data_IF_381601392092
#
_entry.id   IF_381601392092
#
_cell.length_a   1.000
_cell.length_b   1.000
_cell.length_c   1.000
_cell.angle_alpha   90.00
_cell.angle_beta   90.00
_cell.angle_gamma   90.00
#
_symmetry.space_group_name_H-M   'P 1'
#
loop_
_entity.id
_entity.type
_entity.pdbx_description
1 polymer ?
#
# COMPACT_ATOMS: atom_id res chain seq x y z
N UNK A 1 -11.01 4.37 -19.19
CA UNK A 1 -9.95 5.10 -17.99
C UNK A 1 -10.89 6.12 -17.16
N UNK A 2 -12.16 6.20 -17.01
CA UNK A 2 -13.30 6.74 -16.09
C UNK A 2 -12.51 6.01 -14.52
N UNK A 3 -12.61 4.58 -14.75
CA UNK A 3 -12.14 3.53 -13.47
C UNK A 3 -11.10 3.73 -12.94
N UNK A 4 -10.16 4.29 -13.65
CA UNK A 4 -8.80 4.27 -12.85
C UNK A 4 -8.54 5.70 -12.11
N UNK A 5 -9.38 6.87 -12.62
CA UNK A 5 -9.66 8.00 -12.21
C UNK A 5 -10.49 7.72 -10.74
N UNK A 6 -11.28 7.05 -10.29
CA UNK A 6 -12.46 6.48 -9.54
C UNK A 6 -11.96 5.81 -8.38
N UNK A 7 -11.01 5.16 -8.66
CA UNK A 7 -10.00 4.59 -7.81
C UNK A 7 -8.73 5.20 -7.04
N UNK A 8 -8.37 5.93 -8.62
CA UNK A 8 -6.59 6.64 -7.82
C UNK A 8 -6.87 7.86 -7.59
N UNK A 9 -8.10 8.50 -7.34
CA UNK A 9 -8.51 9.61 -6.68
C UNK A 9 -8.82 9.18 -4.93
N UNK A 10 -9.30 8.58 -4.56
CA UNK A 10 -9.53 8.18 -3.13
C UNK A 10 -8.17 7.46 -2.79
N UNK A 11 -7.40 6.69 -3.26
CA UNK A 11 -6.29 6.54 -2.95
C UNK A 11 -5.13 7.22 -2.48
N UNK A 12 -5.02 8.07 -3.85
CA UNK A 12 -4.34 9.40 -3.46
C UNK A 12 -4.50 10.33 -2.45
N UNK A 13 -5.90 10.25 -1.81
CA UNK A 13 -6.35 10.66 -0.20
C UNK A 13 -5.76 10.11 0.88
N UNK A 14 -6.16 8.74 0.53
CA UNK A 14 -6.20 7.61 1.55
C UNK A 14 -4.38 7.76 1.90
N UNK A 15 -3.91 7.44 0.71
CA UNK A 15 -2.32 7.17 1.05
C UNK A 15 -1.46 8.61 1.84
N UNK A 16 -2.25 10.04 1.71
CA UNK A 16 -1.71 10.91 2.46
C UNK A 16 -0.76 11.76 1.28
N UNK A 17 -1.00 11.51 0.47
CA UNK A 17 -0.56 12.42 -0.80
C UNK A 17 -0.92 14.14 -0.41
N UNK A 18 -1.75 13.97 -0.61
CA UNK A 18 -2.76 15.56 -1.02
C UNK A 18 -3.11 15.95 0.32
N UNK A 19 -3.64 14.92 1.59
CA UNK A 19 -4.03 15.07 3.12
C UNK A 19 -3.38 15.05 3.90
N UNK A 20 -3.21 15.21 4.70
CA UNK A 20 -2.29 14.90 6.20
C UNK A 20 -3.07 13.81 6.73
N UNK A 21 -2.71 12.31 6.69
CA UNK A 21 -3.19 11.42 7.29
C UNK A 21 -3.90 11.49 8.73
N UNK A 22 -3.01 12.04 9.65
CA UNK A 22 -3.93 12.12 10.95
C UNK A 22 -5.24 13.05 10.98
N UNK A 23 -5.61 13.37 9.95
CA UNK A 23 -7.05 14.26 9.75
C UNK A 23 -8.22 13.37 9.55
N UNK A 24 -7.57 12.44 9.01
CA UNK A 24 -8.44 10.75 8.32
C UNK A 24 -9.31 10.56 9.88
N UNK A 25 -10.62 10.58 9.47
CA UNK A 25 -11.58 9.19 10.50
C UNK A 25 -10.73 8.27 10.72
N UNK A 26 -10.67 7.36 11.69
CA UNK A 26 -9.87 6.72 12.72
C UNK A 26 -10.13 5.10 11.57
N UNK A 27 -11.44 5.02 11.07
CA UNK A 27 -11.50 3.52 10.95
C UNK A 27 -10.79 3.62 9.23
N UNK A 28 -10.56 4.86 8.50
CA UNK A 28 -10.26 4.69 7.02
C UNK A 28 -8.53 5.04 7.39
N UNK A 29 -8.44 5.37 9.36
CA UNK A 29 -6.84 5.22 9.22
C UNK A 29 -6.54 4.01 9.19
N UNK A 30 -7.17 2.92 9.48
CA UNK A 30 -6.99 1.37 9.29
C UNK A 30 -6.86 0.84 8.05
N UNK A 31 -8.29 0.98 7.26
CA UNK A 31 -8.28 0.34 5.70
C UNK A 31 -7.32 1.07 4.64
N UNK A 32 -6.40 2.37 4.82
CA UNK A 32 -5.75 2.41 3.82
C UNK A 32 -3.74 1.83 3.74
N UNK A 33 -4.27 1.11 4.88
CA UNK A 33 -3.14 -0.21 5.09
C UNK A 33 -3.34 -1.11 3.93
N UNK A 34 -4.13 -1.79 3.46
CA UNK A 34 -5.02 -2.55 3.05
C UNK A 34 -4.54 -1.91 1.50
N UNK A 35 -4.00 -0.86 0.83
CA UNK A 35 -3.85 -0.40 -0.37
C UNK A 35 -2.40 -0.55 0.04
N UNK A 36 -1.44 -1.10 -1.06
CA UNK A 36 0.00 -1.24 -1.00
C UNK A 36 0.46 0.28 -1.33
N UNK A 37 -0.26 0.79 -2.37
CA UNK A 37 0.10 2.72 -2.47
C UNK A 37 0.61 3.52 -1.22
N UNK A 38 -0.03 2.83 0.08
CA UNK A 38 0.59 3.45 1.63
C UNK A 38 1.86 3.12 1.85
N UNK A 39 1.57 2.01 1.93
CA UNK A 39 3.19 1.39 2.39
C UNK A 39 4.36 1.71 1.24
N UNK A 40 3.56 2.11 0.04
CA UNK A 40 4.57 2.22 -0.72
C UNK A 40 5.16 3.91 -0.39
N UNK A 41 4.16 4.57 -0.50
CA UNK A 41 4.74 6.25 -0.20
C UNK A 41 5.57 6.33 0.90
N UNK A 42 4.86 5.62 1.85
CA UNK A 42 5.70 5.66 3.22
C UNK A 42 7.22 5.12 3.21
N UNK A 43 7.62 4.02 2.28
CA UNK A 43 8.86 3.24 2.26
C UNK A 43 9.48 4.63 1.56
N UNK A 44 9.30 5.03 0.70
CA UNK A 44 9.72 6.30 -0.51
C UNK A 44 10.07 7.51 -0.07
N UNK A 45 9.18 7.78 1.12
CA UNK A 45 9.22 9.36 1.61
C UNK A 45 10.39 9.11 2.82
N UNK A 46 10.46 8.25 3.36
CA UNK A 46 11.73 7.75 4.05
C UNK A 46 12.81 7.58 3.63
N UNK A 47 12.70 6.76 2.51
CA UNK A 47 14.05 6.36 1.78
C UNK A 47 14.58 8.04 0.90
N UNK A 48 13.69 8.49 0.59
CA UNK A 48 13.91 10.04 0.22
C UNK A 48 14.79 10.97 0.97
N UNK A 49 14.52 10.64 2.57
CA UNK A 49 15.26 11.35 3.33
C UNK A 49 16.79 11.89 3.49
N UNK A 50 17.34 12.70 2.80
CA UNK A 50 18.85 13.01 3.02
C UNK A 50 19.64 12.00 4.63
N UNK A 51 20.23 11.06 4.64
CA UNK A 51 20.41 10.61 5.67
C UNK A 51 19.58 9.69 6.29
N UNK A 52 18.77 9.32 5.90
CA UNK A 52 18.07 8.07 6.84
C UNK A 52 18.12 7.25 6.10
N UNK A 53 18.71 6.33 7.64
CA UNK A 53 19.03 5.16 7.36
C UNK A 53 17.87 4.03 6.97
N UNK A 54 18.61 2.81 6.24
CA UNK A 54 17.62 1.63 5.28
C UNK A 54 16.93 1.32 6.32
N UNK A 55 17.31 0.92 7.54
CA UNK A 55 16.14 0.65 8.19
C UNK A 55 15.06 1.42 8.84
N UNK A 56 14.64 2.59 8.80
CA UNK A 56 13.63 3.71 8.60
C UNK A 56 12.81 3.08 7.59
N UNK A 57 12.95 2.59 6.72
CA UNK A 57 12.19 2.19 5.64
C UNK A 57 11.59 0.74 5.73
N UNK A 58 12.39 -0.32 6.88
CA UNK A 58 11.98 -1.84 6.76
C UNK A 58 10.70 -1.91 6.74
N UNK A 59 9.98 -1.39 7.89
CA UNK A 59 8.53 -1.48 7.98
C UNK A 59 7.76 -1.47 6.79
N UNK A 60 7.88 -0.19 6.35
CA UNK A 60 6.86 -0.23 4.76
C UNK A 60 7.11 -1.07 4.15
N UNK A 61 8.11 -1.38 3.63
CA UNK A 61 8.70 -2.50 2.47
C UNK A 61 8.96 -4.05 3.52
N UNK A 62 8.58 -4.58 4.53
CA UNK A 62 8.19 -5.49 4.75
C UNK A 62 6.66 -5.60 4.90
N UNK A 63 5.88 -4.51 5.02
CA UNK A 63 4.46 -4.87 4.98
C UNK A 63 4.28 -5.22 3.33
N UNK A 64 4.85 -4.44 2.27
CA UNK A 64 5.03 -4.38 0.84
C UNK A 64 4.95 -5.96 0.23
N UNK A 65 5.79 -6.55 0.97
CA UNK A 65 6.62 -8.02 1.12
C UNK A 65 5.72 -8.94 1.16
N UNK A 66 5.37 -8.73 2.35
CA UNK A 66 3.89 -9.54 2.88
C UNK A 66 2.57 -9.36 1.78
N UNK A 67 2.34 -8.69 1.32
CA UNK A 67 1.52 -7.68 0.40
C UNK A 67 1.24 -8.65 -0.75
N UNK A 68 2.49 -9.09 -1.05
CA UNK A 68 3.00 -10.08 -2.77
C UNK A 68 3.40 -10.95 -2.45
N UNK A 69 3.89 -11.28 -1.06
CA UNK A 69 3.87 -13.08 -0.98
C UNK A 69 2.49 -13.29 -0.96
N UNK A 70 1.59 -12.80 0.03
CA UNK A 70 0.05 -13.04 0.24
C UNK A 70 -0.79 -13.30 -1.18
N UNK A 71 -0.43 -12.11 -2.17
CA UNK A 71 -1.04 -12.13 -3.00
C UNK A 71 -0.71 -13.37 -4.31
N UNK A 72 0.57 -13.58 -4.57
CA UNK A 72 1.32 -14.37 -5.25
C UNK A 72 0.75 -15.61 -4.35
N UNK A 73 0.86 -15.89 -3.39
CA UNK A 73 -0.05 -17.41 -2.79
C UNK A 73 -1.10 -17.35 -3.08
N UNK A 74 -2.02 -16.25 -3.26
CA UNK A 74 -3.23 -16.65 -3.32
C UNK A 74 -3.71 -16.76 -4.91
N UNK A 75 -3.04 -16.37 -5.47
CA UNK A 75 -2.91 -16.89 -7.33
C UNK A 75 -2.84 -17.76 -7.88
N UNK A 76 -1.45 -18.45 -6.94
CA UNK A 76 -0.71 -20.08 -7.18
C UNK A 76 -1.99 -20.65 -6.19
N UNK A 77 -2.63 -20.52 -5.01
CA UNK A 77 -3.70 -21.47 -5.03
C UNK A 77 -4.79 -21.59 -5.85
N UNK A 78 -5.47 -20.19 -6.24
CA UNK A 78 -6.39 -20.07 -7.17
C UNK A 78 -6.42 -20.90 -9.00
N UNK A 79 -5.08 -20.90 -9.09
CA UNK A 79 -4.57 -21.57 -10.70
C UNK A 79 -4.26 -23.07 -10.35
N UNK A 80 -4.38 -23.64 -9.02
CA UNK A 80 -4.44 -25.42 -8.79
C UNK A 80 -5.95 -25.68 -8.83
N UNK A 81 -7.09 -25.11 -8.68
CA UNK A 81 -8.23 -25.48 -9.07
C UNK A 81 -8.22 -26.16 -10.52
N UNK A 82 -8.57 -27.28 -10.56
CA UNK A 82 -8.63 -27.83 -11.39
C UNK A 82 -9.70 -27.33 -12.22
N UNK A 83 -9.73 -26.67 -13.68
CA UNK A 83 -10.52 -26.28 -14.26
C UNK A 83 -11.25 -27.54 -14.33
N UNK A 84 -13.21 -26.74 -14.35
CA UNK A 84 -14.08 -28.11 -14.38
C UNK A 84 -14.75 -27.86 -16.04
#
# INVERSE_FOLDING_TARGET
MQVVLFTSLPLAFLGGFTWPVEALPEPLQWLRWLSPSTAGIQASLRLNQMGAPLVAALAPLAWLAAMALASWGAVLWLGRRPAR
#
